data_IF_484092526026
#
_entry.id   IF_484092526026
#
_cell.length_a   1.000
_cell.length_b   1.000
_cell.length_c   1.000
_cell.angle_alpha   90.00
_cell.angle_beta   90.00
_cell.angle_gamma   90.00
#
_symmetry.space_group_name_H-M   'P 1'
#
loop_
_entity.id
_entity.type
_entity.pdbx_description
1 polymer ?
#
# COMPACT_ATOMS: atom_id res chain seq x y z
N UNK A 1 6.62 5.21 25.95
CA UNK A 1 6.83 6.75 25.62
C UNK A 1 7.34 6.92 23.94
N UNK A 2 6.25 6.73 22.93
CA UNK A 2 6.34 6.62 21.57
C UNK A 2 7.84 8.44 21.45
N UNK A 3 8.96 8.04 20.28
CA UNK A 3 9.27 9.04 19.56
C UNK A 3 8.58 10.19 19.11
N UNK A 4 8.59 11.08 19.85
CA UNK A 4 7.24 12.39 19.15
C UNK A 4 8.81 13.00 18.01
N UNK A 5 7.84 13.43 16.93
CA UNK A 5 8.36 13.63 15.52
C UNK A 5 9.08 14.65 15.53
N UNK A 6 10.17 14.74 15.07
CA UNK A 6 10.76 16.55 15.34
C UNK A 6 10.28 17.25 14.30
N UNK A 7 10.72 18.86 14.36
CA UNK A 7 9.81 19.66 13.25
C UNK A 7 9.80 19.40 11.56
N UNK A 8 11.08 18.91 11.56
CA UNK A 8 11.76 18.48 10.05
C UNK A 8 10.96 17.57 9.59
N UNK A 9 10.52 16.07 10.23
CA UNK A 9 9.73 15.79 10.01
C UNK A 9 8.15 15.50 10.02
N UNK A 10 7.67 16.67 11.00
CA UNK A 10 6.38 17.65 11.13
C UNK A 10 6.27 18.62 9.30
N UNK A 11 7.04 18.77 9.42
CA UNK A 11 6.95 19.44 7.97
C UNK A 11 7.20 18.45 6.92
N UNK A 12 7.74 17.67 6.59
CA UNK A 12 7.67 16.41 5.82
C UNK A 12 6.37 15.40 5.41
N UNK A 13 5.96 15.39 6.81
CA UNK A 13 4.66 14.59 7.32
C UNK A 13 3.41 15.66 6.93
N UNK A 14 3.36 16.87 6.53
CA UNK A 14 2.28 17.61 5.90
C UNK A 14 2.73 17.33 4.69
N UNK A 15 3.82 17.86 4.14
CA UNK A 15 3.93 18.33 2.82
C UNK A 15 3.89 16.42 1.67
N UNK A 16 4.08 15.28 2.78
CA UNK A 16 3.71 14.75 2.03
C UNK A 16 2.39 13.87 1.77
N UNK A 17 1.19 14.22 2.49
CA UNK A 17 -0.29 14.72 2.26
C UNK A 17 -0.42 15.41 1.45
N UNK A 18 0.43 16.67 1.33
CA UNK A 18 -0.11 17.63 0.45
C UNK A 18 0.21 17.43 -1.29
N UNK A 19 1.39 17.00 -1.45
CA UNK A 19 2.06 16.42 -1.97
C UNK A 19 1.48 14.91 -2.87
N UNK A 20 0.33 14.32 -2.26
CA UNK A 20 -0.19 13.39 -2.82
C UNK A 20 0.88 11.95 -2.26
N UNK A 21 1.71 12.02 -1.43
CA UNK A 21 2.53 11.05 -1.42
C UNK A 21 4.08 11.29 -2.41
N UNK A 22 4.14 12.32 -2.51
CA UNK A 22 5.67 12.55 -3.48
C UNK A 22 6.51 12.87 -2.21
N UNK A 23 7.16 11.86 -1.72
CA UNK A 23 7.81 11.95 -0.71
C UNK A 23 9.62 12.85 -0.90
N UNK A 24 9.71 12.39 -2.76
CA UNK A 24 11.36 13.24 -2.91
C UNK A 24 10.86 14.77 -2.88
N UNK A 25 9.81 15.33 -3.27
CA UNK A 25 9.12 16.65 -3.10
C UNK A 25 8.81 16.83 -1.86
N UNK A 26 8.56 15.71 -0.90
CA UNK A 26 8.36 16.39 0.73
C UNK A 26 9.68 16.95 1.03
N UNK A 27 10.66 15.79 1.31
CA UNK A 27 11.59 16.16 1.22
C UNK A 27 12.76 17.21 0.99
N UNK A 28 12.72 17.38 -0.16
CA UNK A 28 13.15 18.84 -0.93
C UNK A 28 12.95 19.96 0.06
N UNK A 29 10.87 19.87 0.32
CA UNK A 29 10.71 20.83 1.70
C UNK A 29 11.38 21.11 2.90
N UNK A 30 11.19 19.89 3.23
CA UNK A 30 11.39 19.34 4.65
C UNK A 30 13.07 20.05 5.26
N UNK A 31 13.74 19.83 4.07
CA UNK A 31 15.19 19.55 4.23
C UNK A 31 15.70 21.11 3.49
N UNK A 32 15.20 22.15 2.91
CA UNK A 32 15.49 22.99 2.14
C UNK A 32 16.61 22.64 0.88
N UNK A 33 16.59 21.48 0.49
CA UNK A 33 17.99 20.94 0.01
C UNK A 33 18.06 21.76 -1.51
N UNK A 34 17.33 21.95 -1.77
CA UNK A 34 17.82 23.21 -2.86
C UNK A 34 16.52 24.10 -2.82
N UNK A 35 16.82 25.89 -3.92
CA UNK A 35 16.04 26.42 -3.79
C UNK A 35 15.16 26.12 -4.28
N UNK A 36 13.56 26.84 -3.94
CA UNK A 36 12.35 26.40 -4.60
C UNK A 36 12.40 27.14 -6.02
N UNK A 37 12.71 27.67 -6.33
CA UNK A 37 13.40 28.75 -7.73
C UNK A 37 13.96 27.77 -8.30
N UNK A 38 14.59 27.16 -7.99
CA UNK A 38 15.40 26.07 -9.16
C UNK A 38 13.84 24.81 -9.38
N UNK A 39 13.09 24.51 -8.98
CA UNK A 39 12.31 23.51 -9.24
C UNK A 39 10.98 24.06 -9.97
N UNK A 40 10.59 25.86 -10.10
CA UNK A 40 9.83 26.56 -10.77
C UNK A 40 10.41 26.69 -12.12
N UNK A 41 11.81 26.68 -12.35
CA UNK A 41 11.84 26.79 -13.65
C UNK A 41 11.84 25.15 -15.27
N UNK A 42 11.15 25.28 -15.88
CA UNK A 42 10.73 24.36 -16.71
C UNK A 42 12.36 23.76 -17.36
N UNK A 43 12.39 22.63 -17.07
CA UNK A 43 13.89 21.51 -17.32
C UNK A 43 14.79 22.02 -18.65
N UNK A 44 13.87 22.59 -19.60
CA UNK A 44 14.21 23.10 -21.27
C UNK A 44 14.73 24.75 -21.03
N UNK A 45 14.61 25.38 -19.65
CA UNK A 45 14.96 26.79 -19.37
C UNK A 45 16.46 27.03 -18.78
N UNK A 46 16.40 25.67 -18.33
CA UNK A 46 17.62 25.45 -17.19
C UNK A 46 18.91 25.87 -17.81
N UNK A 47 20.12 26.24 -16.98
CA UNK A 47 21.57 26.13 -17.47
C UNK A 47 21.81 24.79 -17.12
N UNK A 48 23.22 24.15 -17.56
CA UNK A 48 23.51 22.92 -17.47
C UNK A 48 24.28 23.04 -15.90
N UNK A 49 24.59 23.94 -15.12
CA UNK A 49 24.64 23.79 -14.01
C UNK A 49 23.61 23.75 -13.33
N UNK A 50 22.50 24.43 -13.33
CA UNK A 50 21.22 24.39 -12.81
C UNK A 50 20.80 22.99 -12.66
N UNK A 51 20.23 22.58 -14.28
CA UNK A 51 20.24 20.92 -14.36
C UNK A 51 20.78 20.03 -13.18
N UNK A 52 22.46 20.15 -13.25
CA UNK A 52 23.53 19.16 -12.47
C UNK A 52 22.97 19.57 -10.65
N UNK A 53 22.63 20.44 -10.48
CA UNK A 53 21.92 21.05 -9.14
C UNK A 53 20.82 20.28 -9.28
N UNK A 54 19.99 20.95 -9.94
CA UNK A 54 18.24 19.95 -9.47
C UNK A 54 18.78 18.45 -9.17
N UNK A 55 19.37 17.45 -10.42
CA UNK A 55 19.66 16.01 -10.73
C UNK A 55 19.97 15.72 -9.04
N UNK A 56 21.09 16.52 -8.52
CA UNK A 56 22.01 16.39 -7.17
C UNK A 56 20.76 16.73 -5.73
N UNK A 57 20.25 17.42 -5.64
CA UNK A 57 19.43 17.52 -4.72
C UNK A 57 18.39 16.53 -4.66
N UNK A 58 17.42 16.60 -6.02
CA UNK A 58 17.04 15.33 -6.07
C UNK A 58 17.01 13.87 -5.50
N UNK A 59 18.78 13.41 -6.43
CA UNK A 59 18.94 12.60 -5.56
C UNK A 59 19.21 12.26 -3.90
N UNK A 60 19.65 13.06 -3.30
CA UNK A 60 19.89 13.38 -2.10
C UNK A 60 18.32 13.36 -1.16
N UNK A 61 17.47 14.31 -2.11
CA UNK A 61 15.96 13.97 -1.23
C UNK A 61 15.73 12.83 -1.51
N UNK A 62 15.22 11.99 -2.51
CA UNK A 62 14.81 11.05 -2.36
C UNK A 62 15.70 10.03 -1.43
N UNK A 63 17.23 10.03 -1.09
CA UNK A 63 17.67 9.43 0.04
C UNK A 63 16.92 9.49 0.65
N UNK A 64 17.00 10.88 1.57
CA UNK A 64 16.16 11.50 2.67
C UNK A 64 14.81 11.25 3.06
N UNK A 65 14.10 10.44 1.58
CA UNK A 65 12.56 10.36 1.59
C UNK A 65 12.69 8.83 2.05
N UNK A 66 13.17 8.06 1.64
CA UNK A 66 13.42 6.40 2.08
C UNK A 66 13.62 6.35 3.43
N UNK A 67 14.84 7.18 3.74
CA UNK A 67 14.62 6.90 5.27
C UNK A 67 13.95 7.88 6.28
N UNK A 68 13.24 8.75 5.67
CA UNK A 68 11.78 9.29 6.62
C UNK A 68 10.81 8.09 6.61
N UNK A 69 10.64 6.99 5.28
CA UNK A 69 9.74 6.68 5.26
C UNK A 69 9.57 5.62 5.81
N UNK A 70 10.52 4.75 6.48
CA UNK A 70 10.99 3.71 6.96
C UNK A 70 10.99 3.52 8.45
N UNK A 71 10.76 4.91 9.31
CA UNK A 71 10.15 5.16 10.82
C UNK A 71 9.15 5.20 11.03
N UNK A 72 8.65 4.65 11.57
CA UNK A 72 7.01 4.54 12.51
C UNK A 72 6.75 5.52 12.76
N UNK A 73 7.30 6.30 13.47
CA UNK A 73 6.76 7.76 14.20
C UNK A 73 6.58 8.53 12.96
N UNK A 74 7.04 8.46 11.88
CA UNK A 74 6.61 9.03 10.51
C UNK A 74 5.70 8.62 9.98
N UNK A 75 5.65 7.28 9.47
CA UNK A 75 4.46 6.64 8.81
C UNK A 75 3.41 7.01 10.25
N UNK A 76 3.08 6.73 11.24
CA UNK A 76 1.81 7.29 12.18
C UNK A 76 1.68 8.73 11.63
N UNK A 77 2.36 9.13 11.66
CA UNK A 77 2.03 10.70 11.85
C UNK A 77 1.43 10.98 10.60
N UNK A 78 1.81 10.38 9.73
CA UNK A 78 1.12 10.57 8.08
C UNK A 78 -0.21 10.32 8.11
N UNK A 79 0.04 9.02 8.76
CA UNK A 79 -1.79 8.22 8.85
C UNK A 79 -2.67 9.23 10.04
N UNK A 80 -1.98 9.90 10.73
CA UNK A 80 -2.51 10.68 11.83
C UNK A 80 -2.88 11.87 10.95
N UNK A 81 -2.83 12.45 10.33
CA UNK A 81 -2.74 13.88 8.88
C UNK A 81 -3.81 12.97 8.56
N UNK A 82 -3.67 12.18 8.24
CA UNK A 82 -4.97 11.61 6.57
C UNK A 82 -6.44 11.26 7.44
N UNK A 83 -6.31 10.54 9.03
CA UNK A 83 -7.17 11.08 9.35
C UNK A 83 -7.58 12.79 10.12
N UNK A 84 -7.17 13.53 10.69
CA UNK A 84 -7.48 14.61 10.56
C UNK A 84 -7.95 14.91 9.25
N UNK A 85 -7.63 14.72 8.31
CA UNK A 85 -8.00 15.25 6.93
C UNK A 85 -9.52 14.54 6.57
N UNK A 86 -10.07 13.65 7.49
CA UNK A 86 -11.46 13.00 6.76
C UNK A 86 -10.73 11.80 6.03
N UNK A 87 -9.41 11.06 5.86
CA UNK A 87 -9.39 10.36 4.81
C UNK A 87 -9.44 8.95 6.20
N UNK A 88 -11.02 8.79 6.84
CA UNK A 88 -11.04 8.27 7.68
C UNK A 88 -12.85 7.34 6.71
N UNK A 89 -12.35 5.48 7.34
CA UNK A 89 -12.91 4.58 7.08
C UNK A 89 -14.85 5.26 6.65
N UNK A 90 -15.15 5.78 8.02
CA UNK A 90 -16.31 6.23 7.94
C UNK A 90 -16.64 7.08 6.54
N UNK A 91 -15.67 8.27 6.65
CA UNK A 91 -16.41 8.78 5.28
C UNK A 91 -15.72 8.06 3.63
N UNK A 92 -14.92 7.50 3.71
CA UNK A 92 -14.81 6.80 2.61
C UNK A 92 -16.01 5.66 2.03
N UNK A 93 -16.73 5.28 2.98
CA UNK A 93 -17.80 4.60 3.49
C UNK A 93 -19.23 5.14 2.89
N UNK A 94 -19.31 6.67 3.36
CA UNK A 94 -20.40 7.71 2.77
C UNK A 94 -20.24 7.92 1.48
N UNK A 95 -18.78 8.11 0.99
CA UNK A 95 -18.60 8.55 -0.29
C UNK A 95 -19.13 7.07 -1.18
N UNK A 96 -18.35 5.77 -1.01
CA UNK A 96 -18.90 4.92 -1.40
C UNK A 96 -20.34 4.29 -1.63
N UNK A 97 -21.15 4.47 -0.62
CA UNK A 97 -22.25 4.76 -1.06
C UNK A 97 -23.13 5.67 -1.73
N UNK A 98 -22.71 7.05 -1.94
CA UNK A 98 -22.74 7.84 -2.67
C UNK A 98 -23.10 7.93 -4.15
N UNK A 99 -21.78 6.84 -4.58
CA UNK A 99 -21.36 6.57 -5.93
C UNK A 99 -22.72 5.02 -6.03
N UNK A 100 -22.45 4.42 -5.26
CA UNK A 100 -22.98 3.11 -5.51
C UNK A 100 -24.95 3.51 -5.73
N UNK A 101 -25.31 4.48 -4.99
CA UNK A 101 -26.51 4.89 -5.57
C UNK A 101 -27.33 5.38 -6.56
N UNK A 102 -26.05 6.03 -7.66
CA UNK A 102 -26.43 6.44 -8.89
C UNK A 102 -25.64 5.30 -10.12
N UNK A 103 -25.21 4.12 -9.39
CA UNK A 103 -24.78 2.65 -10.11
C UNK A 103 -25.53 2.01 -10.80
N UNK A 104 -25.63 1.31 -11.61
CA UNK A 104 -26.16 0.41 -12.60
C UNK A 104 -26.43 -1.49 -11.50
N UNK A 105 -27.75 -1.66 -11.69
CA UNK A 105 -27.90 -3.17 -10.37
C UNK A 105 -26.83 -4.02 -10.42
N UNK A 106 -26.03 -4.18 -11.28
CA UNK A 106 -24.79 -5.32 -11.01
C UNK A 106 -23.90 -4.80 -10.31
N UNK A 107 -23.50 -3.64 -10.25
CA UNK A 107 -22.93 -2.78 -9.05
C UNK A 107 -23.08 -3.09 -7.84
N UNK A 108 -24.51 -2.02 -7.92
CA UNK A 108 -24.96 -1.89 -6.76
C UNK A 108 -25.26 -3.42 -5.90
N UNK A 109 -25.58 -4.53 -6.37
CA UNK A 109 -25.36 -5.91 -6.36
C UNK A 109 -24.50 -6.34 -5.93
N UNK A 110 -22.84 -6.42 -6.51
CA UNK A 110 -21.97 -6.47 -5.84
C UNK A 110 -21.22 -5.55 -4.70
N UNK A 111 -21.46 -4.74 -4.27
CA UNK A 111 -21.61 -3.70 -3.48
C UNK A 111 -22.13 -4.27 -2.59
N UNK A 112 -23.40 -4.55 -2.33
CA UNK A 112 -24.48 -5.12 -1.02
C UNK A 112 -23.59 -6.50 -1.01
N UNK A 113 -22.86 -7.69 -1.53
CA UNK A 113 -22.31 -8.55 -1.89
C UNK A 113 -21.42 -8.36 -0.81
N UNK A 114 -20.27 -7.59 -1.27
CA UNK A 114 -19.21 -6.95 -0.15
C UNK A 114 -19.41 -6.26 0.77
N UNK A 115 -20.02 -5.88 0.95
CA UNK A 115 -21.41 -5.19 2.31
C UNK A 115 -20.94 -6.40 3.35
N UNK A 116 -22.06 -7.54 2.61
CA UNK A 116 -22.18 -8.25 3.61
C UNK A 116 -21.28 -9.23 3.97
N UNK A 117 -19.96 -9.85 3.55
CA UNK A 117 -18.63 -9.63 3.40
C UNK A 117 -17.90 -10.00 4.50
N UNK A 118 -18.12 -7.84 4.11
CA UNK A 118 -17.01 -7.35 5.11
C UNK A 118 -17.53 -7.76 6.96
N UNK A 119 -19.27 -8.04 7.21
CA UNK A 119 -20.03 -8.18 8.11
C UNK A 119 -19.49 -9.39 8.59
N UNK A 120 -18.76 -10.12 7.83
CA UNK A 120 -18.98 -12.16 8.17
C UNK A 120 -19.82 -12.82 7.65
N UNK A 121 -21.22 -11.90 7.39
CA UNK A 121 -22.63 -12.71 7.27
C UNK A 121 -22.36 -13.79 5.89
N UNK A 122 -21.81 -13.30 4.91
CA UNK A 122 -21.29 -14.24 3.82
C UNK A 122 -20.35 -14.47 4.07
N UNK A 123 -19.89 -16.37 4.17
CA UNK A 123 -18.64 -16.29 4.06
C UNK A 123 -18.25 -17.04 2.57
N UNK A 124 -17.31 -16.98 1.94
CA UNK A 124 -16.76 -17.90 0.96
C UNK A 124 -17.28 -19.08 0.89
N UNK A 125 -17.31 -20.22 0.29
CA UNK A 125 -17.47 -21.06 0.50
C UNK A 125 -15.83 -21.40 0.79
N UNK A 126 -15.45 -21.88 1.52
CA UNK A 126 -13.98 -22.92 1.31
C UNK A 126 -13.74 -23.96 0.57
N UNK A 127 -13.70 -23.95 -0.29
CA UNK A 127 -13.05 -25.14 -1.35
C UNK A 127 -11.92 -25.78 -0.82
N UNK A 128 -12.22 -26.57 0.49
CA UNK A 128 -11.55 -27.89 1.27
C UNK A 128 -11.17 -28.63 0.65
N UNK A 129 -10.37 -28.48 -0.66
CA UNK A 129 -9.63 -29.88 -1.37
C UNK A 129 -8.72 -30.70 -0.31
N UNK A 130 -9.28 -31.34 0.93
CA UNK A 130 -8.57 -32.16 1.37
C UNK A 130 -8.49 -33.42 0.49
N UNK A 131 -6.98 -33.39 0.22
CA UNK A 131 -6.28 -34.45 -0.59
C UNK A 131 -5.68 -35.04 0.76
N UNK A 132 -6.14 -36.47 1.07
CA UNK A 132 -5.62 -37.06 1.98
C UNK A 132 -4.82 -38.35 1.37
N UNK A 133 -3.35 -38.63 1.92
CA UNK A 133 -2.78 -39.42 1.29
C UNK A 133 -2.62 -40.25 2.20
N UNK A 134 -3.08 -41.27 1.97
CA UNK A 134 -3.04 -42.72 2.63
C UNK A 134 -1.93 -43.45 2.62
N UNK A 135 -1.50 -43.73 3.07
CA UNK A 135 -0.19 -45.44 2.56
C UNK A 135 -1.07 -46.66 3.13
N UNK A 136 -1.20 -46.78 2.03
CA UNK A 136 -2.03 -48.25 2.51
C UNK A 136 -0.99 -49.46 1.81
N UNK A 137 -1.31 -50.18 3.05
CA UNK A 137 0.47 -51.40 2.47
C UNK A 137 -0.19 -52.23 1.52
N UNK A 138 1.20 -52.54 0.70
CA UNK A 138 1.03 -52.95 -0.44
C UNK A 138 0.11 -54.08 -0.95
N UNK A 139 0.26 -55.26 0.31
CA UNK A 139 -0.40 -55.92 -0.15
C UNK A 139 -2.14 -55.84 0.62
N UNK A 140 -2.46 -54.84 0.96
CA UNK A 140 -4.08 -54.56 1.27
C UNK A 140 -4.59 -53.64 0.08
N UNK A 141 -3.69 -53.16 -0.95
CA UNK A 141 -3.62 -52.72 -1.93
C UNK A 141 -4.00 -53.65 -3.23
N UNK A 142 -2.94 -54.74 -3.23
CA UNK A 142 -3.41 -55.59 -4.11
C UNK A 142 -4.63 -56.35 -4.09
N UNK A 143 -4.57 -57.21 -3.26
CA UNK A 143 -6.41 -57.43 -2.38
C UNK A 143 -7.50 -56.33 -3.07
N UNK A 144 -7.47 -55.22 -3.15
CA UNK A 144 -8.89 -54.53 -3.41
C UNK A 144 -8.30 -54.20 -4.85
N UNK A 145 -7.33 -53.66 -5.48
CA UNK A 145 -7.16 -53.85 -7.07
C UNK A 145 -7.04 -51.96 -7.39
N UNK A 146 -6.10 -51.71 -6.13
CA UNK A 146 -5.84 -49.66 -5.96
C UNK A 146 -4.68 -50.13 -6.98
N UNK A 147 -4.63 -49.46 -7.85
CA UNK A 147 -3.33 -48.89 -8.60
C UNK A 147 -3.01 -47.67 -8.76
N UNK A 148 -2.13 -47.31 -7.98
CA UNK A 148 -1.50 -46.08 -8.05
C UNK A 148 -0.03 -45.30 -6.94
N UNK A 149 0.72 -46.84 -6.60
CA UNK A 149 2.21 -46.41 -5.69
C UNK A 149 3.06 -45.79 -6.60
N UNK A 150 3.82 -44.71 -6.41
CA UNK A 150 4.72 -44.00 -6.76
C UNK A 150 5.89 -44.96 -6.14
N UNK A 151 7.20 -45.58 -7.10
CA UNK A 151 7.80 -46.56 -6.20
C UNK A 151 9.11 -45.06 -6.37
N UNK A 152 9.49 -44.84 -5.12
CA UNK A 152 10.51 -44.14 -4.87
C UNK A 152 12.38 -45.33 -4.78
N UNK A 153 12.46 -44.64 -6.15
CA UNK A 153 14.32 -45.32 -6.35
C UNK A 153 15.05 -44.90 -5.23
N UNK A 154 15.39 -46.19 -4.90
CA UNK A 154 16.99 -45.50 -4.12
C UNK A 154 17.60 -46.11 -4.93
#
# INVERSE_FOLDING_TARGET
MGEDVTLKQEIFCQSWVDTVGNGTQSALIAFDIANKELFDIADKDRTDEQRLLANLAYKTASVMSNDYLRKASVIKRIDDILEERGFVDSIVKQEHFKLIKNADENTKMRAIDSYYKLKGKITDKLDTKVSMTVNIDKDIAETYGINGIAEENS
#
